data_IF_675712677992
#
_entry.id   IF_675712677992
#
_cell.length_a   1.000
_cell.length_b   1.000
_cell.length_c   1.000
_cell.angle_alpha   90.00
_cell.angle_beta   90.00
_cell.angle_gamma   90.00
#
_symmetry.space_group_name_H-M   'P 1'
#
loop_
_entity.id
_entity.type
_entity.pdbx_description
1 polymer ?
#
# COMPACT_ATOMS: atom_id res chain seq x y z
N UNK A 1 14.10 -5.00 -25.67
CA UNK A 1 13.21 -5.18 -25.04
C UNK A 1 12.70 -6.58 -24.64
N UNK A 2 12.45 -7.61 -24.02
CA UNK A 2 11.78 -9.17 -23.92
C UNK A 2 10.67 -8.55 -23.78
N UNK A 3 9.61 -9.42 -24.68
CA UNK A 3 8.19 -9.23 -23.46
C UNK A 3 7.63 -9.72 -22.68
N UNK A 4 8.87 -10.40 -21.98
CA UNK A 4 9.21 -11.03 -20.37
C UNK A 4 9.80 -9.88 -19.56
N UNK A 5 10.12 -8.96 -20.32
CA UNK A 5 10.52 -7.72 -18.52
C UNK A 5 9.50 -6.56 -18.58
N UNK A 6 8.40 -6.61 -19.75
CA UNK A 6 7.72 -6.16 -20.11
C UNK A 6 6.43 -6.41 -18.34
N UNK A 7 6.43 -7.81 -18.10
CA UNK A 7 5.38 -8.54 -16.74
C UNK A 7 6.23 -7.83 -15.86
N UNK A 8 7.18 -7.68 -15.44
CA UNK A 8 7.53 -7.45 -14.28
C UNK A 8 6.79 -6.34 -13.15
N UNK A 9 6.30 -5.31 -13.81
CA UNK A 9 4.97 -4.71 -13.14
C UNK A 9 4.11 -4.83 -12.84
N UNK A 10 3.60 -6.17 -13.39
CA UNK A 10 2.26 -6.73 -13.57
C UNK A 10 2.70 -7.84 -12.40
N UNK A 11 4.11 -8.18 -12.26
CA UNK A 11 4.10 -9.49 -11.28
C UNK A 11 4.84 -8.61 -9.92
N UNK A 12 5.39 -7.60 -9.52
CA UNK A 12 5.51 -6.89 -8.49
C UNK A 12 3.99 -6.38 -7.92
N UNK A 13 3.19 -5.88 -8.63
CA UNK A 13 1.72 -5.89 -8.19
C UNK A 13 0.92 -6.58 -7.66
N UNK A 14 1.08 -8.11 -8.61
CA UNK A 14 0.20 -9.57 -7.83
C UNK A 14 1.09 -9.72 -6.70
N UNK A 15 2.34 -9.85 -6.25
CA UNK A 15 3.11 -10.54 -5.12
C UNK A 15 3.20 -9.71 -3.84
N UNK A 16 3.08 -7.97 -4.01
CA UNK A 16 2.54 -7.14 -3.32
C UNK A 16 1.05 -7.16 -2.06
N UNK A 17 0.34 -7.56 -3.65
CA UNK A 17 -1.12 -8.02 -3.17
C UNK A 17 -0.86 -9.07 -2.85
N UNK A 18 -0.03 -10.17 -2.62
CA UNK A 18 -0.35 -11.63 -1.85
C UNK A 18 0.47 -11.17 -0.35
N UNK A 19 1.81 -10.65 -0.24
CA UNK A 19 2.87 -10.56 0.48
C UNK A 19 2.32 -8.94 1.54
N UNK A 20 1.66 -8.26 1.12
CA UNK A 20 1.98 -6.76 1.75
C UNK A 20 3.07 -6.03 2.27
N UNK A 21 4.30 -6.47 1.45
CA UNK A 21 5.62 -6.30 1.29
C UNK A 21 5.89 -5.88 -0.10
N UNK A 22 6.39 -4.63 -0.41
CA UNK A 22 7.30 -4.46 -1.55
C UNK A 22 8.73 -4.79 -1.70
N UNK A 23 9.21 -5.23 -0.55
CA UNK A 23 10.81 -6.15 -0.30
C UNK A 23 10.24 -7.24 -0.70
N UNK A 24 9.46 -7.63 -0.14
CA UNK A 24 9.75 -9.65 -0.34
C UNK A 24 8.68 -9.69 -1.61
N UNK A 25 7.85 -8.34 -2.19
CA UNK A 25 7.47 -8.61 -3.60
C UNK A 25 8.71 -8.32 -4.76
N UNK A 26 9.53 -8.06 -4.30
CA UNK A 26 10.40 -7.32 -5.29
C UNK A 26 11.67 -8.98 -5.63
N UNK A 27 11.96 -8.91 -4.33
CA UNK A 27 12.49 -10.57 -4.39
C UNK A 27 11.45 -11.87 -4.54
N UNK A 28 10.63 -11.72 -4.82
CA UNK A 28 9.75 -13.22 -5.33
C UNK A 28 9.78 -12.79 -6.57
N UNK A 29 9.81 -11.58 -7.34
CA UNK A 29 9.85 -11.20 -8.41
C UNK A 29 11.21 -11.42 -9.28
N UNK A 30 12.05 -11.22 -8.53
CA UNK A 30 13.83 -11.56 -9.07
C UNK A 30 13.91 -13.02 -8.75
N UNK A 31 13.21 -13.58 -8.04
CA UNK A 31 13.46 -14.93 -8.05
C UNK A 31 12.94 -15.90 -9.11
N UNK A 32 11.74 -15.04 -9.31
CA UNK A 32 11.28 -15.54 -10.69
C UNK A 32 11.71 -15.36 -11.97
N UNK A 33 12.40 -14.39 -12.16
CA UNK A 33 13.22 -14.53 -13.23
C UNK A 33 14.76 -14.64 -13.42
N UNK A 34 15.19 -15.20 -11.97
CA UNK A 34 16.21 -15.87 -12.25
C UNK A 34 15.92 -17.40 -12.45
N UNK A 35 15.00 -17.84 -11.95
CA UNK A 35 14.41 -19.90 -12.20
C UNK A 35 13.95 -19.59 -13.91
N UNK A 36 13.54 -18.19 -14.35
CA UNK A 36 13.30 -18.08 -16.21
C UNK A 36 14.68 -18.17 -16.98
N UNK A 37 15.80 -17.29 -16.37
CA UNK A 37 16.64 -17.34 -17.24
C UNK A 37 18.12 -18.34 -16.81
N UNK A 38 18.19 -19.37 -15.74
CA UNK A 38 18.24 -20.46 -15.80
C UNK A 38 18.15 -21.65 -16.36
N UNK A 39 16.47 -21.53 -17.25
CA UNK A 39 16.27 -22.08 -18.41
C UNK A 39 17.27 -22.09 -19.30
N UNK A 40 16.99 -23.42 -20.57
CA UNK A 40 17.71 -23.47 -21.45
C UNK A 40 16.96 -22.41 -22.75
N UNK A 41 17.43 -22.21 -23.94
CA UNK A 41 16.36 -21.70 -24.68
C UNK A 41 15.70 -22.34 -25.10
N UNK A 42 15.82 -23.64 -25.43
CA UNK A 42 15.15 -24.77 -25.80
C UNK A 42 13.77 -25.20 -24.57
N UNK A 43 13.59 -24.69 -23.29
CA UNK A 43 12.82 -24.85 -22.76
C UNK A 43 12.16 -23.69 -22.49
N UNK A 44 12.85 -22.72 -22.92
CA UNK A 44 12.00 -21.48 -22.66
C UNK A 44 11.25 -21.43 -24.26
N UNK A 45 11.47 -21.86 -24.96
CA UNK A 45 10.73 -22.02 -26.49
C UNK A 45 9.24 -22.73 -26.41
N UNK A 46 9.83 -23.77 -25.44
CA UNK A 46 8.61 -25.01 -25.07
C UNK A 46 7.71 -24.13 -24.79
N UNK A 47 7.83 -23.22 -23.76
CA UNK A 47 7.11 -22.52 -23.27
C UNK A 47 5.82 -21.67 -23.99
N UNK A 48 4.22 -22.28 -24.19
CA UNK A 48 3.70 -21.16 -24.55
C UNK A 48 3.33 -19.69 -24.97
N UNK A 49 3.33 -19.87 -23.01
CA UNK A 49 2.88 -18.58 -22.30
C UNK A 49 3.94 -18.24 -21.54
N UNK A 50 5.13 -17.28 -22.01
CA UNK A 50 6.21 -16.86 -20.90
C UNK A 50 4.97 -16.27 -19.38
N UNK A 51 4.07 -15.04 -19.87
CA UNK A 51 3.67 -14.41 -19.02
C UNK A 51 2.87 -15.65 -18.09
N UNK A 52 1.89 -16.26 -18.13
CA UNK A 52 1.97 -17.19 -17.74
C UNK A 52 2.55 -18.33 -16.41
N UNK A 53 3.61 -18.77 -17.03
CA UNK A 53 4.70 -19.06 -16.52
C UNK A 53 4.93 -18.07 -15.15
N UNK A 54 5.47 -17.17 -15.82
CA UNK A 54 6.10 -16.22 -14.98
C UNK A 54 4.97 -15.90 -13.44
N UNK A 55 3.84 -15.93 -13.72
CA UNK A 55 2.97 -15.41 -13.12
C UNK A 55 2.36 -16.96 -11.98
N UNK A 56 2.46 -18.05 -12.27
CA UNK A 56 2.72 -19.48 -11.74
C UNK A 56 3.79 -19.29 -10.93
N UNK A 57 4.98 -19.47 -11.70
CA UNK A 57 5.98 -19.46 -10.63
C UNK A 57 6.03 -18.31 -9.35
N UNK A 58 5.83 -16.91 -9.97
CA UNK A 58 5.57 -15.74 -8.90
C UNK A 58 4.88 -16.01 -7.94
N UNK A 59 3.75 -16.81 -7.94
CA UNK A 59 2.36 -17.23 -7.16
C UNK A 59 2.93 -18.32 -6.02
N UNK A 60 3.78 -19.34 -6.49
CA UNK A 60 4.18 -20.19 -5.56
C UNK A 60 5.73 -19.86 -4.89
N UNK A 61 6.06 -19.25 -5.57
CA UNK A 61 6.71 -18.69 -4.20
C UNK A 61 6.39 -17.18 -3.11
N UNK A 62 5.31 -16.55 -3.66
CA UNK A 62 4.50 -15.78 -2.39
C UNK A 62 4.08 -16.85 -1.59
N UNK A 63 3.16 -18.22 -2.05
CA UNK A 63 2.58 -18.98 -1.51
C UNK A 63 3.52 -19.42 -0.20
N UNK A 64 4.93 -19.91 -0.65
CA UNK A 64 5.98 -20.44 0.19
C UNK A 64 6.26 -19.47 1.12
N UNK A 65 6.48 -18.37 0.65
CA UNK A 65 6.82 -16.70 1.77
C UNK A 65 5.83 -16.67 2.43
N UNK A 66 4.63 -16.99 1.82
CA UNK A 66 3.53 -16.71 2.98
C UNK A 66 3.26 -17.42 3.97
N UNK A 67 3.52 -18.57 4.00
CA UNK A 67 3.65 -19.96 5.00
C UNK A 67 4.95 -19.66 6.36
N UNK A 68 5.69 -19.12 5.46
CA UNK A 68 7.06 -18.78 6.42
C UNK A 68 7.06 -17.26 7.04
N UNK A 69 6.22 -16.70 6.42
CA UNK A 69 6.12 -14.75 7.23
C UNK A 69 5.03 -15.30 8.45
N UNK A 70 4.17 -16.26 8.07
CA UNK A 70 3.37 -16.28 9.96
C UNK A 70 4.34 -16.35 10.97
N UNK A 71 5.13 -17.74 10.96
CA UNK A 71 6.25 -17.52 11.77
C UNK A 71 6.92 -16.42 12.09
N UNK A 72 6.80 -15.68 11.28
CA UNK A 72 8.08 -14.45 10.86
C UNK A 72 6.63 -13.51 11.62
N UNK A 73 5.58 -13.34 11.72
CA UNK A 73 5.20 -12.47 12.34
C UNK A 73 4.87 -13.29 13.86
N UNK A 74 4.79 -13.96 14.34
CA UNK A 74 4.90 -14.56 15.54
C UNK A 74 5.47 -14.25 16.58
N UNK A 75 7.13 -13.83 16.03
CA UNK A 75 8.37 -13.28 16.48
C UNK A 75 8.13 -11.42 16.42
N UNK A 76 7.29 -11.18 15.82
CA UNK A 76 7.68 -9.55 15.49
C UNK A 76 6.86 -8.41 16.30
N UNK A 77 7.60 -7.45 16.82
CA UNK A 77 7.63 -7.06 18.27
C UNK A 77 6.55 -5.45 18.11
N UNK A 78 4.94 -5.74 18.27
CA UNK A 78 4.31 -4.94 18.37
C UNK A 78 2.99 -5.63 17.21
N UNK A 79 2.39 -4.45 16.60
CA UNK A 79 1.60 -5.04 15.90
C UNK A 79 2.13 -4.79 14.51
N UNK A 80 1.83 -5.76 13.16
CA UNK A 80 2.64 -5.73 12.17
C UNK A 80 1.36 -5.39 10.70
N UNK A 81 1.45 -4.49 10.45
CA UNK A 81 0.49 -3.56 9.40
C UNK A 81 1.38 -3.33 7.64
N UNK A 82 0.74 -4.25 6.93
CA UNK A 82 1.25 -3.93 5.74
C UNK A 82 2.06 -2.59 4.85
N UNK A 83 3.14 -3.11 4.34
CA UNK A 83 3.66 -1.59 3.92
C UNK A 83 3.07 -0.55 2.91
N UNK A 84 3.05 0.41 3.67
CA UNK A 84 2.33 1.58 3.18
C UNK A 84 3.59 1.96 1.33
N UNK A 85 2.31 2.31 0.67
CA UNK A 85 3.11 2.43 -0.85
C UNK A 85 2.33 4.33 -1.38
N UNK A 86 3.93 5.04 -1.51
CA UNK A 86 2.91 6.29 -2.51
C UNK A 86 2.33 6.35 -3.38
N UNK A 87 2.22 7.05 -3.98
CA UNK A 87 1.48 7.18 -5.23
C UNK A 87 2.34 6.55 -6.08
N UNK A 88 1.20 6.02 -7.06
CA UNK A 88 2.60 4.95 -8.21
C UNK A 88 3.34 5.93 -9.14
N UNK A 89 2.94 7.10 -8.95
CA UNK A 89 3.78 8.00 -10.38
C UNK A 89 5.46 8.10 -9.06
N UNK A 90 4.94 8.23 -8.07
CA UNK A 90 6.36 8.94 -7.24
C UNK A 90 7.11 7.25 -6.75
N UNK A 91 7.08 6.05 -7.34
CA UNK A 91 8.24 4.75 -6.89
C UNK A 91 8.40 4.22 -8.43
N UNK A 92 7.44 4.40 -9.29
CA UNK A 92 7.69 3.72 -10.78
C UNK A 92 8.61 4.44 -11.42
N UNK A 93 9.29 5.89 -11.11
CA UNK A 93 9.87 6.45 -11.76
C UNK A 93 11.39 6.21 -12.17
N UNK A 94 11.63 5.20 -11.18
CA UNK A 94 12.86 4.18 -11.49
C UNK A 94 12.82 3.68 -13.16
N UNK A 95 13.35 4.49 -14.29
CA UNK A 95 13.16 4.46 -15.63
C UNK A 95 13.40 3.43 -16.17
N UNK A 96 12.04 2.86 -16.64
CA UNK A 96 12.05 2.10 -17.68
C UNK A 96 11.00 2.46 -18.67
N UNK A 97 11.67 2.49 -19.78
CA UNK A 97 11.34 3.77 -20.95
C UNK A 97 9.83 3.27 -21.15
N UNK A 98 9.28 4.29 -21.61
CA UNK A 98 7.90 4.81 -22.43
C UNK A 98 7.12 4.16 -23.31
N UNK A 99 6.25 3.26 -22.60
CA UNK A 99 5.13 2.80 -23.19
C UNK A 99 3.75 3.00 -22.66
N UNK A 100 2.89 3.56 -23.01
CA UNK A 100 1.57 4.29 -22.10
C UNK A 100 0.60 2.46 -21.96
N UNK A 101 0.90 2.05 -21.05
CA UNK A 101 -0.22 0.94 -20.64
C UNK A 101 -1.39 1.11 -21.57
N UNK A 102 -1.82 0.24 -22.11
CA UNK A 102 -3.24 -0.06 -22.91
C UNK A 102 -3.74 0.12 -21.74
N UNK A 103 -4.99 1.07 -21.82
CA UNK A 103 -6.04 1.36 -20.79
C UNK A 103 -6.88 0.09 -20.75
N UNK A 104 -6.86 -0.49 -20.13
CA UNK A 104 -7.60 -1.41 -19.20
C UNK A 104 -8.50 -1.18 -18.79
N UNK A 105 -10.56 -1.78 -18.92
CA UNK A 105 -11.01 -1.22 -18.89
C UNK A 105 -11.34 -0.37 -17.61
N UNK A 106 -11.53 1.22 -17.69
CA UNK A 106 -11.97 1.91 -16.32
C UNK A 106 -12.46 0.88 -14.96
N UNK A 107 -13.69 0.27 -15.41
CA UNK A 107 -14.05 -0.87 -14.24
C UNK A 107 -12.62 -1.59 -13.37
N UNK A 108 -11.98 -2.14 -14.45
CA UNK A 108 -10.74 -3.25 -14.31
C UNK A 108 -9.94 -2.02 -13.03
N UNK A 109 -9.42 -1.30 -13.89
CA UNK A 109 -8.64 0.08 -12.96
C UNK A 109 -8.76 0.59 -11.84
N UNK A 110 -10.27 0.55 -11.15
CA UNK A 110 -10.86 0.80 -9.80
C UNK A 110 -10.72 -0.53 -9.24
N UNK A 111 -10.82 -1.60 -9.35
CA UNK A 111 -10.97 -2.94 -8.44
C UNK A 111 -9.48 -3.25 -8.66
N UNK A 112 -8.04 -3.06 -9.33
CA UNK A 112 -7.25 -2.78 -9.09
C UNK A 112 -6.23 -1.57 -8.26
N UNK A 113 -7.57 -0.73 -7.93
CA UNK A 113 -6.66 0.34 -7.02
C UNK A 113 -7.23 0.56 -5.33
N UNK A 114 -8.49 0.05 -5.78
CA UNK A 114 -9.07 -0.33 -4.00
C UNK A 114 -8.41 -1.80 -3.63
N UNK A 115 -7.91 -2.74 -4.47
CA UNK A 115 -7.19 -3.92 -3.83
C UNK A 115 -6.12 -3.44 -3.37
N UNK A 116 -5.30 -2.53 -3.46
CA UNK A 116 -4.31 -2.03 -2.67
C UNK A 116 -4.48 -1.05 -1.16
N UNK A 117 -5.72 -1.23 -1.26
CA UNK A 117 -6.01 -0.10 0.08
C UNK A 117 -5.79 -0.42 1.36
N UNK A 118 -4.86 0.16 2.18
CA UNK A 118 -4.46 -0.48 3.76
C UNK A 118 -5.73 -1.32 4.28
N UNK A 119 -6.64 -0.82 3.99
CA UNK A 119 -8.10 -2.09 4.81
C UNK A 119 -8.07 -3.02 4.23
N UNK A 120 -7.62 -2.93 2.97
CA UNK A 120 -8.30 -4.44 1.96
C UNK A 120 -6.95 -5.22 2.06
N UNK A 121 -5.48 -4.67 2.36
CA UNK A 121 -4.42 -5.37 2.52
C UNK A 121 -4.23 -6.50 4.00
N UNK A 122 -4.54 -5.10 4.91
CA UNK A 122 -5.34 -5.55 6.32
C UNK A 122 -6.48 -6.65 6.61
N UNK A 123 -7.30 -6.93 5.58
CA UNK A 123 -8.13 -7.99 5.91
C UNK A 123 -7.49 -9.45 4.68
N UNK A 124 -6.73 -9.28 4.23
CA UNK A 124 -5.91 -10.19 3.47
C UNK A 124 -5.27 -10.93 4.58
N UNK A 125 -4.23 -10.13 5.38
CA UNK A 125 -3.17 -10.72 6.47
C UNK A 125 -3.99 -11.30 7.56
N UNK A 126 -5.40 -11.09 7.94
CA UNK A 126 -6.52 -12.41 8.19
C UNK A 126 -6.47 -13.54 7.73
N UNK A 127 -6.61 -13.63 6.39
CA UNK A 127 -6.43 -14.78 5.64
C UNK A 127 -5.19 -16.07 5.53
N UNK A 128 -5.68 -17.21 5.29
CA UNK A 128 -4.74 -18.44 4.91
C UNK A 128 -4.10 -17.83 3.69
N UNK A 129 -2.50 -18.65 3.63
CA UNK A 129 -1.68 -18.15 2.25
C UNK A 129 -2.89 -18.59 1.05
N UNK A 130 -3.63 -19.96 1.59
CA UNK A 130 -4.44 -20.32 -0.09
C UNK A 130 -5.87 -19.43 0.05
N UNK A 131 -6.06 -19.42 0.84
CA UNK A 131 -7.31 -18.13 0.53
C UNK A 131 -6.68 -16.81 0.39
N UNK A 132 -5.83 -16.47 0.62
CA UNK A 132 -5.33 -14.94 -0.10
C UNK A 132 -4.78 -15.44 -1.89
N UNK A 133 -4.21 -16.34 -1.87
CA UNK A 133 -3.61 -16.25 -3.12
C UNK A 133 -4.69 -17.01 -4.34
N UNK A 134 -5.56 -17.59 -3.70
CA UNK A 134 -6.56 -18.27 -4.45
C UNK A 134 -7.56 -16.99 -4.87
N UNK A 135 -7.86 -16.20 -3.81
CA UNK A 135 -8.85 -14.91 -4.02
C UNK A 135 -7.88 -13.66 -4.96
N UNK A 136 -6.90 -13.79 -4.56
CA UNK A 136 -6.09 -12.70 -5.77
C UNK A 136 -5.51 -12.89 -7.14
N UNK A 137 -5.67 -14.14 -7.28
CA UNK A 137 -5.54 -14.91 -8.77
C UNK A 137 -6.74 -14.89 -9.49
N UNK A 138 -7.71 -14.92 -8.46
CA UNK A 138 -9.38 -14.99 -9.42
C UNK A 138 -9.89 -14.05 -9.61
N UNK A 139 -9.96 -13.55 -8.15
CA UNK A 139 -11.11 -12.06 -8.11
C UNK A 139 -10.31 -10.63 -9.00
N UNK A 140 -8.96 -10.81 -8.53
CA UNK A 140 -8.61 -9.20 -8.74
C UNK A 140 -7.69 -9.48 -9.98
N UNK A 141 -7.39 -10.50 -10.50
CA UNK A 141 -6.49 -11.04 -11.73
C UNK A 141 -7.05 -11.86 -12.83
N UNK A 142 -8.42 -11.89 -12.39
CA UNK A 142 -9.19 -13.05 -13.26
C UNK A 142 -8.79 -14.23 -13.92
N UNK A 143 -7.49 -14.66 -13.20
CA UNK A 143 -7.41 -16.11 -13.89
C UNK A 143 -8.17 -17.29 -13.51
N UNK A 144 -8.14 -17.88 -14.08
CA UNK A 144 -9.78 -19.20 -14.04
C UNK A 144 -8.99 -20.16 -13.18
N UNK A 145 -9.74 -20.74 -12.41
CA UNK A 145 -10.19 -21.74 -10.96
C UNK A 145 -9.14 -22.97 -11.34
N UNK A 146 -8.63 -23.37 -12.96
CA UNK A 146 -8.20 -24.23 -13.34
C UNK A 146 -7.01 -23.98 -13.01
N UNK A 147 -6.14 -23.03 -13.52
CA UNK A 147 -4.95 -22.49 -13.28
C UNK A 147 -4.72 -22.41 -12.00
N UNK A 148 -5.20 -21.20 -11.10
CA UNK A 148 -5.48 -21.25 -9.76
C UNK A 148 -5.51 -22.63 -8.56
N UNK A 149 -5.72 -23.92 -9.00
CA UNK A 149 -5.77 -24.93 -8.43
C UNK A 149 -4.18 -25.51 -8.62
N UNK A 150 -3.52 -25.15 -10.34
CA UNK A 150 -2.11 -25.54 -10.00
C UNK A 150 -1.19 -25.03 -9.36
N UNK A 151 -1.78 -23.95 -9.20
CA UNK A 151 -0.74 -22.77 -8.27
C UNK A 151 -0.99 -22.94 -7.21
N UNK A 152 -1.61 -23.20 -6.78
CA UNK A 152 -2.39 -23.74 -5.02
C UNK A 152 -1.99 -24.84 -4.44
N UNK A 153 -2.25 -25.52 -5.33
CA UNK A 153 -1.69 -27.35 -5.48
C UNK A 153 -3.18 -28.25 -4.26
N UNK A 154 -4.48 -27.77 -4.92
CA UNK A 154 -5.79 -27.71 -4.78
C UNK A 154 -6.88 -28.52 -5.97
N UNK A 155 -7.92 -28.47 -5.65
CA UNK A 155 -8.52 -28.98 -6.45
C UNK A 155 -9.35 -27.59 -7.20
N UNK A 156 -10.34 -27.62 -8.43
CA UNK A 156 -10.72 -26.57 -8.79
C UNK A 156 -11.66 -26.19 -7.46
N UNK A 157 -12.57 -26.83 -7.27
CA UNK A 157 -13.84 -27.32 -6.26
C UNK A 157 -13.12 -26.63 -4.76
N UNK A 158 -12.09 -27.15 -4.17
CA UNK A 158 -11.14 -26.19 -3.46
C UNK A 158 -10.92 -25.07 -3.27
N UNK A 159 -10.94 -24.70 -4.63
CA UNK A 159 -10.12 -22.90 -4.65
C UNK A 159 -11.27 -22.25 -4.65
N UNK A 160 -12.26 -22.58 -5.23
CA UNK A 160 -13.94 -21.85 -4.97
C UNK A 160 -14.28 -21.69 -3.61
N UNK A 161 -14.31 -22.72 -2.83
CA UNK A 161 -14.08 -22.36 -1.82
C UNK A 161 -13.46 -21.84 -1.18
N UNK A 162 -12.13 -21.93 -1.20
CA UNK A 162 -11.30 -20.57 -0.63
C UNK A 162 -11.84 -19.45 -1.16
N UNK A 163 -11.48 -18.66 -2.39
CA UNK A 163 -12.31 -17.72 -2.76
C UNK A 163 -13.26 -17.09 -1.87
N UNK A 164 -13.92 -17.96 -1.95
CA UNK A 164 -15.93 -17.78 -1.58
C UNK A 164 -15.39 -17.51 0.06
N UNK A 165 -14.86 -18.30 0.71
CA UNK A 165 -14.25 -17.66 2.25
C UNK A 165 -13.39 -16.04 2.29
N UNK A 166 -12.57 -16.14 1.28
CA UNK A 166 -12.48 -15.00 1.50
C UNK A 166 -13.36 -13.79 1.10
N UNK A 167 -13.68 -13.87 -0.21
CA UNK A 167 -14.98 -12.60 -0.29
C UNK A 167 -15.96 -12.21 0.59
N UNK A 168 -16.34 -13.60 1.60
CA UNK A 168 -16.94 -12.99 3.00
C UNK A 168 -16.49 -12.44 3.56
N UNK A 169 -15.18 -12.35 4.02
CA UNK A 169 -14.45 -11.76 4.87
C UNK A 169 -14.11 -10.42 4.66
N UNK A 170 -13.91 -10.23 3.07
CA UNK A 170 -13.76 -8.73 2.40
C UNK A 170 -14.92 -8.15 2.70
N UNK A 171 -16.26 -8.87 2.46
CA UNK A 171 -17.77 -7.98 2.24
C UNK A 171 -17.97 -7.83 3.92
N UNK A 172 -17.29 -8.43 4.51
CA UNK A 172 -17.65 -8.34 6.27
C UNK A 172 -17.13 -7.27 6.64
N UNK A 173 -15.77 -6.62 6.12
CA UNK A 173 -14.95 -5.66 6.47
C UNK A 173 -15.20 -4.68 6.02
N UNK A 174 -15.95 -4.81 4.18
CA UNK A 174 -15.92 -3.38 3.96
C UNK A 174 -17.30 -2.55 4.44
N UNK A 175 -16.75 -1.52 4.90
CA UNK A 175 -17.95 -0.55 5.05
C UNK A 175 -18.54 0.25 4.28
N UNK A 176 -19.76 0.85 4.59
CA UNK A 176 -20.31 1.24 3.25
C UNK A 176 -19.33 2.08 2.25
N UNK A 177 -19.20 2.14 0.89
CA UNK A 177 -18.69 2.65 0.10
C UNK A 177 -18.87 4.45 0.19
N UNK A 178 -17.54 5.00 0.78
CA UNK A 178 -17.70 6.44 1.47
C UNK A 178 -17.05 7.14 0.03
N UNK A 179 -17.61 8.47 -0.99
CA UNK A 179 -16.87 8.74 -2.11
C UNK A 179 -15.99 9.60 -1.53
N UNK A 180 -14.76 9.36 -2.44
CA UNK A 180 -13.43 9.65 -2.57
C UNK A 180 -13.27 11.07 -1.69
N UNK A 181 -14.61 11.87 -2.72
CA UNK A 181 -13.99 13.41 -2.19
C UNK A 181 -14.57 13.84 -0.73
N UNK A 182 -15.09 12.83 -0.07
CA UNK A 182 -15.87 12.98 1.69
C UNK A 182 -14.57 11.87 2.32
N UNK A 183 -14.21 11.14 1.62
CA UNK A 183 -12.70 10.76 2.36
C UNK A 183 -11.62 11.65 2.50
N UNK A 184 -11.15 11.76 1.61
CA UNK A 184 -10.20 12.97 1.29
C UNK A 184 -10.85 14.01 2.48
N UNK A 185 -12.20 14.67 2.23
CA UNK A 185 -12.24 15.52 3.03
C UNK A 185 -12.01 15.31 4.81
N UNK A 186 -12.44 14.48 5.38
CA UNK A 186 -12.61 13.37 6.41
C UNK A 186 -10.46 13.59 6.83
N UNK A 187 -10.18 13.67 6.13
CA UNK A 187 -8.74 13.39 6.40
C UNK A 187 -7.69 14.43 6.35
N UNK A 188 -8.34 15.38 5.30
CA UNK A 188 -8.12 17.33 5.74
C UNK A 188 -8.47 17.63 6.82
N UNK A 189 -9.30 17.31 7.80
CA UNK A 189 -10.07 18.20 8.59
C UNK A 189 -9.30 17.04 9.99
N UNK A 190 -9.56 16.05 9.71
CA UNK A 190 -8.39 15.55 11.00
C UNK A 190 -7.08 16.33 11.08
N UNK A 191 -6.44 16.07 10.41
CA UNK A 191 -5.10 16.92 9.92
C UNK A 191 -5.16 18.47 10.45
N UNK A 192 -6.42 19.35 10.17
CA UNK A 192 -6.46 20.59 10.68
C UNK A 192 -6.90 20.34 12.12
N UNK A 193 -7.28 19.55 12.23
CA UNK A 193 -8.47 19.35 14.08
C UNK A 193 -6.67 18.75 15.12
N UNK A 194 -5.53 18.14 14.69
CA UNK A 194 -4.75 18.03 14.97
C UNK A 194 -3.17 18.76 14.63
N UNK A 195 -3.70 19.94 13.42
CA UNK A 195 -2.53 20.80 13.82
C UNK A 195 -2.92 22.18 14.77
N UNK A 196 -4.39 21.83 15.23
CA UNK A 196 -5.11 22.58 15.78
C UNK A 196 -4.56 22.43 17.64
N UNK A 197 -4.44 21.16 17.35
CA UNK A 197 -4.44 20.29 19.51
C UNK A 197 -6.01 20.14 19.31
N UNK A 198 -6.86 19.90 18.87
CA UNK A 198 -8.04 20.31 19.14
C UNK A 198 -8.79 19.01 19.66
N UNK A 199 -8.95 18.48 20.78
CA UNK A 199 -9.40 17.66 21.03
C UNK A 199 -10.98 17.18 20.68
N UNK A 200 -11.68 18.14 20.62
CA UNK A 200 -13.23 18.04 20.45
C UNK A 200 -13.92 17.85 19.21
N UNK A 201 -12.94 18.80 18.27
CA UNK A 201 -12.99 18.16 16.71
C UNK A 201 -12.77 17.10 16.43
N UNK A 202 -11.32 16.53 17.09
CA UNK A 202 -10.46 15.02 16.53
C UNK A 202 -11.92 13.90 17.16
N UNK A 203 -12.22 14.13 18.17
CA UNK A 203 -13.35 13.11 18.79
C UNK A 203 -14.74 13.14 18.01
N UNK A 204 -15.31 14.39 17.29
CA UNK A 204 -16.14 14.64 15.88
C UNK A 204 -16.05 14.29 14.66
N UNK A 205 -14.95 13.64 14.59
CA UNK A 205 -14.37 12.89 13.13
C UNK A 205 -13.98 11.49 13.25
N UNK A 206 -14.04 10.75 14.32
CA UNK A 206 -13.96 9.39 14.82
C UNK A 206 -14.83 8.76 15.18
N UNK A 207 -15.06 7.41 14.64
CA UNK A 207 -15.87 7.10 15.18
C UNK A 207 -16.01 5.96 16.95
N UNK A 208 -16.61 5.98 17.28
CA UNK A 208 -16.80 6.00 19.11
C UNK A 208 -15.86 4.91 19.49
N UNK A 209 -16.00 3.95 18.13
CA UNK A 209 -15.49 2.35 18.20
C UNK A 209 -13.96 2.20 17.21
N UNK A 210 -13.72 3.31 17.45
CA UNK A 210 -12.17 3.45 16.31
C UNK A 210 -11.38 3.18 17.30
N UNK A 211 -10.51 2.37 16.33
CA UNK A 211 -9.05 1.94 16.70
C UNK A 211 -7.89 2.60 16.14
N UNK A 212 -7.03 2.95 16.23
CA UNK A 212 -5.55 3.42 15.67
C UNK A 212 -4.64 2.01 16.02
N UNK A 213 -3.76 1.56 15.51
CA UNK A 213 -2.59 0.67 15.76
C UNK A 213 -1.71 1.12 14.81
N UNK A 214 -0.58 1.30 15.59
CA UNK A 214 0.85 1.25 15.11
C UNK A 214 1.99 0.21 15.01
N UNK A 215 2.49 0.31 13.98
CA UNK A 215 3.65 -0.14 13.49
C UNK A 215 5.19 0.40 13.75
N UNK A 216 5.77 -0.01 14.99
CA UNK A 216 7.14 0.10 14.59
C UNK A 216 8.35 -0.91 14.56
N UNK A 217 8.01 -1.87 14.36
CA UNK A 217 8.82 -3.16 14.20
C UNK A 217 9.60 -3.33 14.76
N UNK A 218 9.73 -2.94 16.37
CA UNK A 218 10.55 -2.86 17.71
C UNK A 218 11.82 -2.21 17.20
N UNK A 219 12.09 -1.08 16.56
CA UNK A 219 13.00 -0.44 15.67
C UNK A 219 12.94 1.22 16.67
N UNK A 220 11.28 1.38 16.49
CA UNK A 220 11.28 3.11 17.31
C UNK A 220 10.15 2.98 17.71
N UNK A 221 9.99 3.72 18.83
CA UNK A 221 8.67 3.26 19.63
C UNK A 221 7.30 3.42 19.24
N UNK A 222 7.00 3.09 19.67
CA UNK A 222 5.06 2.61 18.87
C UNK A 222 4.34 2.01 20.16
N UNK A 223 3.04 2.19 19.95
CA UNK A 223 2.01 1.63 20.83
C UNK A 223 1.87 0.06 20.76
N UNK A 224 2.06 -1.03 21.48
CA UNK A 224 2.45 -2.40 21.45
C UNK A 224 1.30 -2.98 21.27
N UNK A 225 0.02 -2.30 21.33
CA UNK A 225 -1.23 -2.70 21.63
C UNK A 225 -2.51 -1.17 20.54
N UNK A 226 -3.37 -1.99 19.67
CA UNK A 226 -4.34 -0.93 19.26
C UNK A 226 -5.14 -0.09 20.40
N UNK A 227 -5.11 0.97 19.98
CA UNK A 227 -5.71 2.14 20.99
C UNK A 227 -6.94 2.20 20.93
N UNK A 228 -7.96 2.00 21.35
CA UNK A 228 -9.64 2.00 21.21
C UNK A 228 -10.87 3.00 21.55
N UNK A 229 -11.16 3.46 21.07
CA UNK A 229 -12.49 4.69 21.49
C UNK A 229 -11.67 5.71 20.61
N UNK A 230 -12.91 6.35 20.24
CA UNK A 230 -12.49 7.65 19.49
C UNK A 230 -11.93 8.72 20.26
N UNK A 231 -12.27 9.08 21.57
CA UNK A 231 -11.94 9.89 22.33
C UNK A 231 -10.42 9.55 23.08
N UNK A 232 -9.79 8.20 23.12
CA UNK A 232 -8.75 8.16 23.92
C UNK A 232 -8.00 8.26 22.54
N UNK A 233 -8.14 8.12 21.14
CA UNK A 233 -7.50 8.09 20.08
C UNK A 233 -7.54 9.82 19.49
N UNK A 234 -8.25 10.59 20.21
CA UNK A 234 -8.40 12.20 19.82
C UNK A 234 -7.32 12.53 21.02
N UNK A 235 -7.17 11.73 22.38
CA UNK A 235 -6.29 12.51 23.45
C UNK A 235 -4.58 11.97 22.89
N UNK A 236 -4.61 11.02 22.94
CA UNK A 236 -3.23 10.40 22.18
C UNK A 236 -3.01 11.26 20.79
N UNK A 237 -3.44 11.47 19.92
CA UNK A 237 -3.22 12.15 18.60
C UNK A 237 -2.47 14.07 19.14
N UNK A 238 -3.81 14.35 20.13
CA UNK A 238 -2.92 15.91 20.53
C UNK A 238 -1.83 15.30 20.94
N UNK A 239 -1.67 14.44 22.19
CA UNK A 239 -0.43 14.06 22.82
C UNK A 239 1.01 14.12 21.90
N UNK A 240 0.46 13.41 21.13
CA UNK A 240 1.71 13.34 19.89
C UNK A 240 2.05 14.54 19.14
N UNK A 241 0.99 15.22 18.99
CA UNK A 241 1.29 16.68 18.16
C UNK A 241 1.91 17.58 19.27
N UNK A 242 1.32 17.70 20.59
CA UNK A 242 2.38 18.38 21.44
C UNK A 242 3.69 18.42 21.36
N UNK A 243 3.85 16.91 21.34
CA UNK A 243 5.91 15.99 21.47
C UNK A 243 6.13 16.51 20.00
N UNK A 244 5.56 17.10 18.77
CA UNK A 244 5.71 16.89 17.42
C UNK A 244 7.40 18.51 17.64
N UNK A 245 8.56 17.91 17.27
CA UNK A 245 9.63 18.51 16.99
C UNK A 245 8.90 20.06 15.95
N UNK A 246 9.80 21.12 16.51
CA UNK A 246 9.88 22.73 15.63
C UNK A 246 9.89 22.28 13.95
N UNK A 247 10.69 21.55 13.92
CA UNK A 247 10.96 20.94 12.00
C UNK A 247 9.74 19.75 11.59
N UNK A 248 9.21 19.29 12.60
CA UNK A 248 8.03 18.46 12.18
C UNK A 248 6.76 18.69 11.16
N UNK A 249 6.95 18.44 9.88
CA UNK A 249 5.74 18.38 9.20
C UNK A 249 4.80 17.65 9.03
N UNK A 250 3.14 17.51 9.01
CA UNK A 250 2.47 16.77 8.64
C UNK A 250 1.53 17.04 7.27
N UNK A 251 1.69 16.26 6.13
CA UNK A 251 1.43 16.15 4.95
C UNK A 251 0.23 15.36 4.64
N UNK A 252 -0.51 16.21 3.72
CA UNK A 252 -1.17 15.45 3.19
C UNK A 252 -1.10 14.67 1.84
N UNK A 253 -1.00 12.93 1.68
CA UNK A 253 -0.21 12.81 0.43
C UNK A 253 -1.40 10.92 0.77
N UNK A 254 -1.29 10.67 -0.67
CA UNK A 254 -1.86 9.49 -1.24
C UNK A 254 -1.05 8.41 -0.81
N UNK A 255 -1.69 7.02 0.14
CA UNK A 255 -0.92 6.04 0.70
C UNK A 255 -1.90 5.21 0.39
N UNK A 256 -1.54 3.59 -0.69
CA UNK A 256 -2.30 2.77 -1.31
C UNK A 256 -3.14 2.96 -1.98
N UNK A 257 -3.35 4.29 -2.86
CA UNK A 257 -4.55 4.62 -3.59
C UNK A 257 -5.30 5.30 -2.58
N UNK A 258 -5.26 5.78 -1.45
CA UNK A 258 -5.88 6.56 -0.81
C UNK A 258 -5.60 7.94 -0.08
N UNK A 259 -6.80 8.60 0.16
CA UNK A 259 -6.47 10.04 0.97
C UNK A 259 -5.18 9.52 2.65
N UNK A 260 -3.92 10.41 3.01
CA UNK A 260 -3.62 9.60 3.86
C UNK A 260 -2.68 11.15 4.11
N UNK A 261 -1.55 10.62 5.74
CA UNK A 261 -0.99 12.01 6.22
C UNK A 261 0.08 11.16 6.06
N UNK A 262 1.38 12.05 6.06
CA UNK A 262 2.80 11.67 6.18
C UNK A 262 3.23 12.94 7.34
N UNK A 263 3.82 12.10 8.20
CA UNK A 263 4.46 13.15 9.26
C UNK A 263 6.45 12.78 8.84
N UNK A 264 7.05 14.18 8.39
CA UNK A 264 7.97 14.16 8.04
C UNK A 264 9.09 15.15 9.01
N UNK A 265 10.35 14.53 9.34
CA UNK A 265 11.00 15.45 10.21
C UNK A 265 12.61 15.83 9.62
N UNK A 266 12.75 16.83 9.30
CA UNK A 266 13.81 17.38 8.77
C UNK A 266 13.70 17.24 7.00
N UNK A 267 12.25 16.86 6.59
CA UNK A 267 11.72 16.46 5.51
C UNK A 267 12.36 15.08 5.30
N UNK A 268 12.35 14.50 6.08
CA UNK A 268 12.10 12.57 5.90
C UNK A 268 11.05 12.19 6.83
N UNK A 269 10.55 11.20 5.78
CA UNK A 269 9.73 10.53 6.19
C UNK A 269 9.40 9.46 7.73
N UNK A 270 8.82 9.79 8.91
CA UNK A 270 9.14 8.79 10.02
C UNK A 270 8.08 8.71 10.33
N UNK A 271 6.68 8.45 10.05
CA UNK A 271 5.20 7.87 10.00
C UNK A 271 4.37 8.24 8.93
N UNK A 272 3.85 7.09 8.19
CA UNK A 272 2.80 7.42 7.35
C UNK A 272 1.29 6.85 8.29
N UNK A 273 0.36 7.67 7.83
CA UNK A 273 -0.99 7.34 8.36
C UNK A 273 -2.12 6.74 6.89
N UNK A 274 -2.58 5.81 6.85
CA UNK A 274 -3.70 5.36 6.31
C UNK A 274 -5.09 4.80 7.19
N UNK A 275 -6.26 5.80 6.56
CA UNK A 275 -7.04 5.66 7.33
C UNK A 275 -8.22 4.80 6.53
N UNK A 276 -9.22 4.09 7.43
CA UNK A 276 -10.51 3.58 7.21
C UNK A 276 -11.85 4.13 7.27
N UNK A 277 -12.39 4.64 6.73
CA UNK A 277 -13.66 5.57 6.64
C UNK A 277 -15.07 4.75 6.58
N UNK A 278 -15.96 4.75 7.52
CA UNK A 278 -17.23 4.44 7.21
C UNK A 278 -17.65 5.52 7.39
N UNK A 279 -19.34 5.07 7.17
CA UNK A 279 -20.95 6.24 7.83
C UNK A 279 -20.29 7.61 8.08
N UNK A 280 -19.18 8.28 7.21
CA UNK A 280 -18.98 9.61 7.91
C UNK A 280 -17.59 10.06 8.78
N UNK A 281 -17.45 8.88 9.11
CA UNK A 281 -16.21 8.84 10.64
C UNK A 281 -15.15 8.23 10.27
N UNK A 282 -14.12 8.71 10.45
CA UNK A 282 -12.54 7.74 10.91
C UNK A 282 -12.83 6.47 11.45
N UNK A 283 -12.66 5.05 11.33
CA UNK A 283 -13.08 3.69 11.74
C UNK A 283 -11.66 3.29 12.41
N UNK A 284 -10.88 3.25 11.40
CA UNK A 284 -9.28 2.83 11.73
C UNK A 284 -8.54 3.95 11.62
N UNK A 285 -7.86 3.87 11.99
CA UNK A 285 -6.16 4.44 11.86
C UNK A 285 -5.12 4.12 11.81
N UNK A 286 -4.18 2.97 10.63
CA UNK A 286 -2.70 2.83 10.59
C UNK A 286 -1.67 3.61 10.74
N UNK A 287 -0.72 3.55 11.56
CA UNK A 287 0.33 4.67 11.70
C UNK A 287 1.95 3.60 11.46
N UNK A 288 2.37 3.77 10.61
CA UNK A 288 3.23 2.96 10.06
C UNK A 288 4.90 3.95 10.02
N UNK A 289 5.40 3.47 11.02
CA UNK A 289 6.55 3.96 11.98
C UNK A 289 7.68 3.04 11.84
N UNK A 290 7.82 1.97 11.33
CA UNK A 290 9.25 0.68 11.50
C UNK A 290 9.32 1.49 10.09
N UNK A 291 10.93 1.66 10.08
CA UNK A 291 11.83 2.66 8.96
C UNK A 291 12.16 1.91 7.79
N UNK A 292 12.22 0.24 8.04
CA UNK A 292 11.95 -0.19 7.23
C UNK A 292 11.23 -0.96 5.89
N UNK A 293 9.78 -0.43 6.41
CA UNK A 293 8.53 -0.53 5.53
C UNK A 293 8.18 1.05 4.95
N UNK A 294 9.41 1.92 4.96
CA UNK A 294 9.49 3.10 4.94
C UNK A 294 10.16 3.90 3.63
N UNK A 295 11.25 2.86 3.45
CA UNK A 295 11.56 3.29 2.44
C UNK A 295 11.55 3.86 0.64
N UNK A 296 10.23 3.25 0.57
CA UNK A 296 9.50 3.77 -0.71
C UNK A 296 9.33 5.52 -0.54
N UNK A 297 8.73 5.69 0.57
CA UNK A 297 8.53 6.83 1.16
C UNK A 297 10.31 8.00 1.02
N UNK A 298 11.22 7.48 1.37
CA UNK A 298 12.23 8.35 1.29
C UNK A 298 12.95 8.59 0.12
N UNK A 299 12.72 7.45 -0.77
CA UNK A 299 13.26 8.06 -2.30
C UNK A 299 11.97 8.98 -2.61
N UNK A 300 10.97 9.34 -2.45
CA UNK A 300 9.86 10.03 -2.99
C UNK A 300 10.48 11.46 -2.90
N UNK A 301 10.83 11.81 -1.39
CA UNK A 301 10.62 12.66 -0.57
C UNK A 301 12.16 13.24 -1.35
N UNK A 302 13.36 12.48 -1.88
CA UNK A 302 14.06 12.88 -2.24
C UNK A 302 14.51 13.67 -4.02
N UNK A 303 13.63 13.10 -4.18
CA UNK A 303 12.77 13.53 -5.61
C UNK A 303 12.05 14.60 -5.87
N UNK A 304 11.28 15.07 -5.12
CA UNK A 304 10.09 16.52 -4.54
C UNK A 304 11.24 17.62 -4.52
N UNK A 305 12.61 16.97 -3.59
CA UNK A 305 13.75 18.43 -3.42
C UNK A 305 14.52 18.67 -4.27
N UNK A 306 15.02 17.25 -5.25
CA UNK A 306 15.65 18.01 -6.53
C UNK A 306 15.01 18.36 -7.45
N UNK A 307 13.69 18.17 -7.33
CA UNK A 307 13.15 18.83 -8.43
C UNK A 307 12.47 20.46 -8.42
N UNK A 308 12.30 20.44 -6.77
CA UNK A 308 11.90 21.83 -6.44
C UNK A 308 13.61 22.88 -6.26
N UNK A 309 14.48 22.05 -6.12
CA UNK A 309 15.79 22.92 -6.53
C UNK A 309 16.34 23.40 -7.90
N UNK A 310 16.01 22.78 -9.01
CA UNK A 310 15.73 23.05 -10.41
C UNK A 310 14.76 24.21 -10.66
N UNK A 311 13.73 24.60 -10.14
CA UNK A 311 12.99 25.89 -10.50
C UNK A 311 13.53 26.97 -10.78
N UNK A 312 14.19 27.39 -11.86
CA UNK A 312 14.53 28.78 -12.23
C UNK A 312 13.88 29.62 -11.50
N UNK A 313 14.78 30.23 -10.49
CA UNK A 313 14.30 32.02 -9.94
C UNK A 313 13.26 32.75 -11.30
N UNK A 314 12.24 33.46 -10.62
CA UNK A 314 11.55 34.31 -11.64
C UNK A 314 12.71 35.51 -11.70
N UNK A 315 12.94 35.82 -12.77
CA UNK A 315 13.90 36.84 -13.49
C UNK A 315 12.99 38.20 -13.01
N UNK A 316 14.19 39.17 -12.79
CA UNK A 316 13.49 40.67 -12.66
C UNK A 316 12.97 40.93 -13.20
N UNK A 317 11.60 41.77 -12.98
CA UNK A 317 10.48 42.77 -13.46
C UNK A 317 11.39 43.52 -13.75
N UNK A 318 11.25 44.02 -14.96
CA UNK A 318 12.00 44.96 -15.49
C UNK A 318 10.55 46.29 -15.49
N UNK A 319 10.81 47.15 -14.46
CA UNK A 319 9.68 47.91 -14.49
C UNK A 319 10.30 49.43 -15.32
N UNK A 320 9.37 49.26 -16.68
CA UNK A 320 9.47 50.28 -17.54
C UNK A 320 8.44 51.84 -16.78
N UNK A 321 9.38 52.38 -16.11
CA UNK A 321 8.92 54.08 -15.86
C UNK A 321 9.03 54.31 -17.52
N UNK A 322 7.69 54.74 -17.94
CA UNK A 322 7.54 56.01 -18.89
C UNK A 322 7.40 57.00 -18.60
N UNK A 323 8.27 58.07 -18.69
CA UNK A 323 8.00 59.32 -18.32
C UNK A 323 7.65 59.87 -20.02
N UNK A 324 6.53 60.41 -19.97
CA UNK A 324 6.41 61.75 -20.77
C UNK A 324 4.88 62.07 -21.10
#
# INVERSE_FOLDING_TARGET
MSAVMAERRRLINLAYRMLGSLADAEDAVQETYARWYAMSAEQQEAIESPGAWLTTVASRICLNLLGSARARRETYVGEWIPEPLPEPGEWASGQVGGRTADPADPADRVTLDESISMAFLVVLDSMTAAERVAFILHDVFRYPFAEVAEIVGRTDAACRQLASSARRRIHASQASAVRPAERASLVRDFKKAWDAKDISALIGLLDPDATWTVDGGGLVSAALHPIQGGERIARYAVGLARKAPDNGALLERTVNGQPGLVAQQDGVTVTVFAFEVAAGRIRHIWAIRNPDKLQPWRIASHEERSASEDRPLPGPSHSTTNED
#
